data_IF_890538949407
#
_entry.id   IF_890538949407
#
_cell.length_a   1.000
_cell.length_b   1.000
_cell.length_c   1.000
_cell.angle_alpha   90.00
_cell.angle_beta   90.00
_cell.angle_gamma   90.00
#
_symmetry.space_group_name_H-M   'P 1'
#
loop_
_entity.id
_entity.type
_entity.pdbx_description
1 polymer ?
#
# COMPACT_ATOMS: atom_id res chain seq x y z
N UNK A 1 -0.19 36.01 -46.23
CA UNK A 1 0.99 36.08 -45.24
C UNK A 1 -0.05 35.99 -43.86
N UNK A 2 -0.81 36.76 -43.86
CA UNK A 2 -1.66 36.68 -42.24
C UNK A 2 -2.77 35.68 -42.19
N UNK A 3 -2.97 35.08 -43.64
CA UNK A 3 -4.07 33.86 -43.17
C UNK A 3 -3.22 32.47 -42.22
N UNK A 4 -2.22 32.46 -42.30
CA UNK A 4 -1.93 31.47 -42.06
C UNK A 4 -1.30 31.50 -40.14
N UNK A 5 -0.95 33.35 -39.71
CA UNK A 5 -0.97 33.46 -38.69
C UNK A 5 -2.20 32.88 -37.73
N UNK A 6 -3.52 33.30 -38.04
CA UNK A 6 -4.42 32.69 -37.03
C UNK A 6 -4.94 31.20 -37.39
N UNK A 7 -4.42 30.48 -38.12
CA UNK A 7 -4.90 28.94 -38.32
C UNK A 7 -2.89 28.50 -37.02
N UNK A 8 -2.59 29.17 -37.28
CA UNK A 8 -0.90 28.64 -36.16
C UNK A 8 -1.37 29.37 -34.44
N UNK A 9 -2.03 30.19 -34.32
CA UNK A 9 -2.74 30.52 -33.22
C UNK A 9 -3.65 29.49 -32.41
N UNK A 10 -4.96 29.44 -33.31
CA UNK A 10 -5.90 28.43 -33.15
C UNK A 10 -5.26 27.08 -32.78
N UNK A 11 -4.45 26.55 -33.35
CA UNK A 11 -3.88 25.10 -33.40
C UNK A 11 -2.78 25.35 -31.94
N UNK A 12 -2.52 26.24 -31.23
CA UNK A 12 -1.70 26.08 -30.22
C UNK A 12 -2.83 26.76 -28.93
N UNK A 13 -3.75 27.25 -29.55
CA UNK A 13 -5.03 27.00 -28.35
C UNK A 13 -5.67 25.99 -28.23
N UNK A 14 -5.86 24.83 -29.41
CA UNK A 14 -6.47 23.76 -29.14
C UNK A 14 -6.24 22.86 -28.23
N UNK A 15 -4.19 22.78 -28.13
CA UNK A 15 -3.79 22.28 -27.67
C UNK A 15 -3.16 21.97 -26.27
N UNK A 16 -4.28 23.14 -24.94
CA UNK A 16 -4.15 23.42 -23.96
C UNK A 16 -5.18 23.19 -23.35
N UNK A 17 -5.51 22.14 -22.95
CA UNK A 17 -6.15 21.54 -21.29
C UNK A 17 -4.79 21.85 -20.59
N UNK A 18 -4.06 23.17 -20.44
CA UNK A 18 -3.31 23.54 -19.09
C UNK A 18 -4.76 24.20 -18.54
N UNK A 19 -5.87 23.15 -18.07
CA UNK A 19 -6.53 23.32 -16.83
C UNK A 19 -4.72 23.10 -15.90
N UNK A 20 -5.13 24.44 -15.23
CA UNK A 20 -3.95 24.58 -14.14
C UNK A 20 -3.94 23.11 -12.77
N UNK A 21 -3.52 22.21 -13.35
CA UNK A 21 -3.20 21.44 -12.24
C UNK A 21 -2.73 22.30 -11.66
N UNK A 22 -3.12 22.42 -10.35
CA UNK A 22 -2.76 22.94 -9.22
C UNK A 22 -1.50 21.58 -8.82
N UNK A 23 -0.56 22.51 -8.58
CA UNK A 23 0.95 21.66 -8.32
C UNK A 23 1.09 21.02 -7.46
N UNK A 24 0.46 20.17 -7.16
CA UNK A 24 0.12 19.22 -5.66
C UNK A 24 1.09 18.25 -5.45
N UNK A 25 1.08 18.55 -4.26
CA UNK A 25 2.93 18.43 -3.49
C UNK A 25 2.51 16.73 -3.81
N UNK A 26 3.15 15.77 -4.14
CA UNK A 26 3.30 14.29 -4.41
C UNK A 26 4.56 13.81 -3.69
N UNK A 27 4.88 14.57 -2.69
CA UNK A 27 6.04 14.27 -2.07
C UNK A 27 6.49 14.82 -0.71
N UNK A 28 6.84 14.78 0.34
CA UNK A 28 6.78 15.30 1.22
C UNK A 28 8.44 15.56 1.88
N UNK A 29 9.39 15.90 2.98
CA UNK A 29 10.51 15.63 3.77
C UNK A 29 10.68 14.05 4.24
N UNK A 30 9.33 13.97 4.42
CA UNK A 30 9.11 12.39 5.20
C UNK A 30 8.63 11.00 4.19
N UNK A 31 7.83 11.29 3.22
CA UNK A 31 7.36 10.81 2.95
C UNK A 31 7.39 10.66 0.88
N UNK A 32 7.63 9.83 0.20
CA UNK A 32 7.16 9.44 -0.88
C UNK A 32 5.96 8.75 -1.31
N UNK A 33 5.39 9.32 -2.13
CA UNK A 33 3.28 9.20 -1.82
C UNK A 33 3.52 8.52 -3.51
N UNK A 34 3.21 7.13 -3.79
CA UNK A 34 3.25 6.80 -5.20
C UNK A 34 2.83 7.78 -6.15
N UNK A 35 3.23 6.90 -7.19
CA UNK A 35 3.35 7.72 -8.81
C UNK A 35 3.65 6.92 -9.39
N UNK A 36 3.13 6.94 -10.86
CA UNK A 36 3.34 5.90 -12.20
C UNK A 36 4.73 6.41 -12.75
N UNK A 37 5.44 7.00 -12.56
CA UNK A 37 6.95 7.73 -12.97
C UNK A 37 7.92 8.47 -11.86
N UNK A 38 7.17 7.80 -10.58
CA UNK A 38 8.44 8.51 -9.45
C UNK A 38 8.99 6.69 -8.98
N UNK A 39 10.02 6.12 -9.57
CA UNK A 39 10.22 5.12 -8.75
C UNK A 39 11.04 4.98 -7.17
N UNK A 40 10.81 4.34 -6.78
CA UNK A 40 12.10 4.54 -5.16
C UNK A 40 13.26 4.25 -5.74
N UNK A 41 14.35 5.57 -5.11
CA UNK A 41 15.82 5.77 -5.17
C UNK A 41 16.30 5.76 -3.88
N UNK A 42 17.66 5.36 -4.11
CA UNK A 42 18.46 5.12 -2.93
C UNK A 42 18.53 6.08 -1.79
N UNK A 43 17.93 7.31 -2.46
CA UNK A 43 18.27 8.83 -1.07
C UNK A 43 16.39 8.63 -0.35
N UNK A 44 15.55 7.57 -1.07
CA UNK A 44 14.64 7.70 -0.04
C UNK A 44 15.01 6.70 0.77
N UNK A 45 16.19 6.02 1.01
CA UNK A 45 16.17 5.19 2.82
C UNK A 45 17.22 5.73 3.08
N UNK A 46 16.30 6.29 4.19
CA UNK A 46 17.33 7.52 5.36
C UNK A 46 17.15 6.99 6.44
N UNK A 47 16.61 6.03 6.51
CA UNK A 47 17.07 5.42 7.96
C UNK A 47 18.41 4.60 8.06
N UNK A 48 19.97 5.62 8.72
CA UNK A 48 21.31 5.12 8.81
C UNK A 48 21.17 3.95 9.47
N UNK A 49 23.01 3.76 9.42
CA UNK A 49 22.93 2.46 11.25
C UNK A 49 22.80 2.58 12.72
N UNK A 50 21.62 3.36 12.77
CA UNK A 50 21.02 3.45 13.86
C UNK A 50 19.87 2.20 13.72
N UNK A 51 20.15 1.42 13.07
CA UNK A 51 19.17 0.40 13.47
C UNK A 51 19.99 -0.37 14.44
N UNK A 52 18.93 -1.06 15.50
CA UNK A 52 19.23 -1.41 16.78
C UNK A 52 20.65 -2.62 16.29
N UNK A 53 20.70 -3.51 17.47
CA UNK A 53 20.98 -4.59 17.32
C UNK A 53 20.44 -5.84 17.03
N UNK A 54 19.58 -5.51 17.89
CA UNK A 54 18.21 -6.64 17.10
C UNK A 54 17.66 -6.98 15.82
N UNK A 55 17.85 -5.08 14.87
CA UNK A 55 17.24 -5.50 13.32
C UNK A 55 18.70 -6.31 12.98
N UNK A 56 19.33 -5.34 12.75
CA UNK A 56 20.79 -5.91 12.40
C UNK A 56 21.25 -7.60 12.53
N UNK A 57 21.11 -7.67 13.57
CA UNK A 57 21.09 -9.39 13.77
C UNK A 57 19.88 -10.37 12.59
N UNK A 58 18.47 -9.23 13.07
CA UNK A 58 17.38 -10.35 11.71
C UNK A 58 17.79 -9.99 10.20
N UNK A 59 18.28 -9.03 9.97
CA UNK A 59 18.82 -8.73 8.73
C UNK A 59 19.97 -9.17 8.55
N UNK A 60 20.98 -9.78 9.06
CA UNK A 60 22.34 -10.68 8.73
C UNK A 60 20.77 -11.91 8.53
N UNK A 61 20.20 -12.73 9.78
CA UNK A 61 19.82 -14.48 9.82
C UNK A 61 19.07 -14.34 8.23
N UNK A 62 18.32 -13.38 7.86
CA UNK A 62 17.92 -13.67 6.76
C UNK A 62 18.33 -13.11 4.68
N UNK A 63 19.34 -12.33 5.59
CA UNK A 63 20.12 -11.63 4.21
C UNK A 63 19.19 -10.52 3.73
N UNK A 64 18.71 -9.61 4.62
CA UNK A 64 17.65 -8.87 4.27
C UNK A 64 17.94 -7.34 4.47
N UNK A 65 18.34 -6.77 2.95
CA UNK A 65 19.50 -6.15 3.88
C UNK A 65 18.46 -4.20 3.16
N UNK A 66 17.85 -4.58 2.58
CA UNK A 66 16.76 -3.39 1.73
C UNK A 66 15.27 -3.77 2.33
N UNK A 67 15.12 -2.79 3.22
CA UNK A 67 14.04 -2.71 3.76
C UNK A 67 13.08 -1.12 3.90
N UNK A 68 12.11 -1.03 3.03
CA UNK A 68 10.94 -0.13 2.98
C UNK A 68 10.13 -0.04 4.06
N UNK A 69 9.41 1.28 4.48
CA UNK A 69 8.45 1.50 5.57
C UNK A 69 7.20 1.74 4.63
N UNK A 70 6.40 1.17 4.47
CA UNK A 70 5.50 1.80 3.61
C UNK A 70 4.13 1.48 3.68
N UNK A 71 2.82 1.89 3.32
CA UNK A 71 1.29 1.49 3.98
C UNK A 71 0.12 2.61 3.09
N UNK A 72 -0.44 1.99 3.51
CA UNK A 72 -2.21 2.52 2.57
C UNK A 72 -2.71 3.49 3.82
N UNK A 73 -2.73 4.95 2.94
CA UNK A 73 -3.25 5.98 3.70
C UNK A 73 -4.08 6.16 2.99
N UNK A 74 -5.56 6.57 4.02
CA UNK A 74 -7.04 6.69 3.66
C UNK A 74 -7.42 8.26 4.31
N UNK A 75 -8.12 8.88 4.03
CA UNK A 75 -8.74 10.14 4.56
C UNK A 75 -10.46 10.32 4.22
N UNK A 76 -11.66 11.12 5.12
CA UNK A 76 -12.44 11.03 4.09
C UNK A 76 -12.82 12.39 4.79
N UNK A 77 -12.94 13.27 4.14
CA UNK A 77 -13.46 14.64 4.41
C UNK A 77 -15.06 14.68 3.71
N UNK A 78 -15.78 15.35 4.51
CA UNK A 78 -17.28 15.96 4.11
C UNK A 78 -17.32 17.83 4.32
N UNK A 79 -18.85 18.18 3.44
CA UNK A 79 -18.98 19.22 3.71
C UNK A 79 -19.18 19.88 5.02
N UNK A 80 -19.18 20.73 5.55
CA UNK A 80 -19.79 21.65 6.42
C UNK A 80 -20.97 21.87 5.95
N UNK A 81 -21.85 21.45 6.67
CA UNK A 81 -23.39 21.68 6.55
C UNK A 81 -24.21 20.35 5.88
N UNK A 82 -25.46 21.04 5.07
CA UNK A 82 -26.08 20.04 4.62
C UNK A 82 -25.32 19.02 3.37
N UNK A 83 -25.41 18.21 3.65
CA UNK A 83 -25.34 16.95 3.01
C UNK A 83 -26.40 16.52 1.82
N UNK A 84 -25.65 16.21 0.19
CA UNK A 84 -26.28 16.03 -0.92
C UNK A 84 -25.94 15.35 -1.46
N UNK A 85 -26.80 14.32 -3.05
CA UNK A 85 -25.78 13.98 -3.49
C UNK A 85 -24.52 14.51 -4.51
N UNK A 86 -24.48 15.79 -4.76
CA UNK A 86 -23.38 16.43 -5.30
C UNK A 86 -22.57 17.67 -4.43
N UNK A 87 -23.03 16.71 -2.74
CA UNK A 87 -22.04 17.91 -1.80
C UNK A 87 -22.26 16.68 -1.24
N UNK A 88 -21.26 15.97 -0.94
CA UNK A 88 -21.08 14.94 -0.13
C UNK A 88 -19.74 14.34 0.20
N UNK A 89 -19.31 13.86 0.59
CA UNK A 89 -18.01 12.96 1.17
C UNK A 89 -16.90 12.60 0.18
N UNK A 90 -15.62 12.93 0.61
CA UNK A 90 -14.88 12.76 -0.44
C UNK A 90 -13.74 11.75 0.21
N UNK A 91 -13.29 10.40 -0.55
CA UNK A 91 -12.37 10.19 0.15
C UNK A 91 -11.02 9.89 -0.52
N UNK A 92 -9.93 10.37 0.10
CA UNK A 92 -8.29 10.23 -0.35
C UNK A 92 -7.60 9.05 0.34
N UNK A 93 -6.93 8.18 -0.75
CA UNK A 93 -6.61 7.83 -0.60
C UNK A 93 -4.98 7.33 -1.27
N UNK A 94 -4.19 7.19 -0.70
CA UNK A 94 -2.79 7.16 -1.28
C UNK A 94 -1.58 6.43 -0.23
N UNK A 95 -0.83 5.38 -1.50
CA UNK A 95 0.33 4.65 -0.80
C UNK A 95 0.97 5.68 -0.37
N UNK A 96 1.92 5.47 0.87
CA UNK A 96 2.63 5.99 1.20
C UNK A 96 3.74 5.44 1.72
N UNK A 97 5.95 6.08 1.17
CA UNK A 97 6.77 5.49 1.65
C UNK A 97 6.90 6.26 2.61
N UNK A 98 7.92 5.74 3.70
CA UNK A 98 8.55 6.94 4.95
C UNK A 98 9.95 6.37 4.89
N UNK A 99 10.33 7.44 4.46
CA UNK A 99 12.01 7.54 3.93
C UNK A 99 12.95 7.79 5.59
N UNK A 100 12.42 8.35 6.66
CA UNK A 100 13.13 8.10 7.98
C UNK A 100 13.25 6.76 8.56
N UNK A 101 11.99 6.13 7.91
CA UNK A 101 11.86 4.52 8.41
C UNK A 101 12.62 3.53 7.59
N UNK A 102 12.82 3.80 6.66
CA UNK A 102 13.28 2.61 5.59
C UNK A 102 15.11 3.01 5.62
N UNK A 103 15.42 1.58 5.17
CA UNK A 103 16.80 1.63 5.05
C UNK A 103 17.34 0.73 4.24
N UNK A 104 18.67 1.01 3.80
CA UNK A 104 19.49 0.06 2.83
C UNK A 104 20.60 -0.26 4.16
N UNK A 105 21.03 -1.38 4.13
CA UNK A 105 22.27 -1.62 4.73
C UNK A 105 23.51 -2.27 3.77
N UNK A 106 24.34 -2.49 4.15
CA UNK A 106 25.58 -3.06 2.97
C UNK A 106 25.68 -2.34 1.47
N UNK A 107 25.06 -1.45 1.38
CA UNK A 107 24.67 -1.26 -0.22
C UNK A 107 23.75 -1.79 -0.96
N UNK A 108 23.15 -2.90 -0.07
CA UNK A 108 22.46 -3.59 -1.06
C UNK A 108 21.13 -2.78 -2.02
N UNK A 109 21.43 -1.81 -2.77
CA UNK A 109 20.70 -1.53 -3.72
C UNK A 109 19.71 -2.08 -4.54
N UNK A 110 20.69 -3.50 -5.13
CA UNK A 110 19.39 -4.37 -5.92
C UNK A 110 18.31 -4.72 -4.98
N UNK A 111 18.29 -4.95 -3.65
CA UNK A 111 17.02 -4.62 -2.90
C UNK A 111 16.07 -4.03 -3.25
N UNK A 112 16.02 -2.69 -3.69
CA UNK A 112 15.01 -1.47 -3.91
C UNK A 112 13.97 -2.05 -4.92
N UNK A 113 14.28 -3.04 -6.15
CA UNK A 113 13.32 -3.76 -6.25
C UNK A 113 12.28 -4.52 -6.41
N UNK A 114 12.70 -5.27 -4.80
CA UNK A 114 11.71 -5.76 -4.21
C UNK A 114 11.01 -5.35 -3.45
N UNK A 115 11.30 -3.86 -2.48
CA UNK A 115 10.77 -3.13 -1.75
C UNK A 115 9.89 -2.04 -3.19
N UNK A 116 9.73 -1.69 -4.10
CA UNK A 116 9.07 -1.03 -5.09
C UNK A 116 8.14 -2.12 -5.44
N UNK A 117 7.79 -3.05 -5.46
CA UNK A 117 7.42 -4.19 -5.98
C UNK A 117 6.29 -4.34 -4.67
N UNK A 118 6.68 -4.08 -3.43
CA UNK A 118 5.47 -3.93 -1.98
C UNK A 118 5.01 -2.60 -2.15
N UNK A 119 6.10 -1.65 -2.91
CA UNK A 119 4.98 -0.54 -3.10
C UNK A 119 3.79 -0.13 -4.13
N UNK A 120 4.37 -0.99 -4.71
CA UNK A 120 3.41 -0.88 -6.16
C UNK A 120 1.92 -2.19 -5.86
N UNK A 121 2.26 -2.81 -4.78
CA UNK A 121 1.15 -3.57 -4.27
C UNK A 121 0.28 -3.00 -3.41
N UNK A 122 0.76 -2.05 -2.53
CA UNK A 122 0.18 -0.64 -2.20
C UNK A 122 -0.69 -0.41 -3.02
N UNK A 123 -0.62 0.36 -4.09
CA UNK A 123 -1.25 1.08 -5.16
C UNK A 123 -1.92 0.14 -5.68
N UNK A 124 -1.84 -1.53 -5.82
CA UNK A 124 -2.83 -2.17 -6.44
C UNK A 124 -4.11 -2.30 -5.44
N UNK A 125 -3.86 -2.54 -4.16
CA UNK A 125 -4.46 -1.95 -2.95
C UNK A 125 -5.63 -0.82 -2.85
N UNK A 126 -4.51 0.17 -3.29
CA UNK A 126 -5.28 1.59 -3.55
C UNK A 126 -6.72 1.82 -4.51
N UNK A 127 -6.20 1.18 -5.36
CA UNK A 127 -6.77 0.81 -6.29
C UNK A 127 -8.21 -0.23 -6.80
N UNK A 128 -8.19 -0.79 -6.02
CA UNK A 128 -8.88 -2.03 -5.38
C UNK A 128 -9.80 -1.51 -4.18
N UNK A 129 -9.17 -0.44 -3.19
CA UNK A 129 -10.15 -0.08 -2.42
C UNK A 129 -10.87 1.39 -3.05
N UNK A 130 -10.37 2.13 -4.22
CA UNK A 130 -11.26 2.81 -4.73
C UNK A 130 -12.66 1.89 -5.65
N UNK A 131 -11.96 1.38 -6.32
CA UNK A 131 -13.20 0.54 -6.65
C UNK A 131 -14.10 0.29 -6.36
N UNK A 132 -13.82 -0.81 -5.19
CA UNK A 132 -14.84 -0.87 -4.24
C UNK A 132 -15.51 -0.28 -3.91
N UNK A 133 -15.50 1.00 -3.46
CA UNK A 133 -16.08 2.18 -2.47
C UNK A 133 -17.22 2.67 -3.85
N UNK A 134 -16.61 2.74 -5.29
CA UNK A 134 -17.44 3.31 -6.23
C UNK A 134 -18.70 2.06 -6.73
N UNK A 135 -18.31 0.55 -6.25
CA UNK A 135 -19.49 -0.10 -6.53
C UNK A 135 -20.52 -0.08 -5.92
N UNK A 136 -20.52 0.56 -4.71
CA UNK A 136 -20.62 0.16 -3.04
C UNK A 136 -21.86 1.81 -3.22
N UNK A 137 -21.01 2.48 -4.02
CA UNK A 137 -21.57 4.05 -4.09
C UNK A 137 -22.73 3.88 -5.02
N UNK A 138 -22.08 3.09 -6.48
CA UNK A 138 -23.78 2.74 -7.38
C UNK A 138 -24.68 1.56 -6.52
N UNK A 139 -24.48 1.00 -6.27
CA UNK A 139 -24.89 -0.01 -5.49
C UNK A 139 -26.41 0.95 -5.26
N UNK A 140 -26.17 1.87 -3.62
CA UNK A 140 -26.74 2.59 -2.80
C UNK A 140 -27.10 3.55 -3.32
N UNK A 141 -27.54 4.08 -4.83
CA UNK A 141 -27.85 4.59 -5.39
C UNK A 141 -27.32 6.25 -5.30
N UNK A 142 -26.22 6.51 -5.29
CA UNK A 142 -25.35 7.26 -4.84
C UNK A 142 -25.96 7.98 -3.52
N UNK A 143 -26.22 6.94 -2.47
CA UNK A 143 -26.31 7.97 -1.25
C UNK A 143 -25.25 8.40 -0.45
N UNK A 144 -25.53 9.50 0.17
CA UNK A 144 -24.83 10.50 0.96
C UNK A 144 -23.89 9.91 2.23
N UNK A 145 -22.98 10.13 2.06
CA UNK A 145 -21.86 9.64 3.52
C UNK A 145 -21.72 8.11 2.99
N UNK A 146 -22.25 7.10 2.51
CA UNK A 146 -21.86 5.54 2.31
C UNK A 146 -20.40 5.45 2.19
N UNK A 147 -19.92 5.54 1.62
CA UNK A 147 -18.53 5.35 1.35
C UNK A 147 -17.55 6.06 2.57
N UNK A 148 -17.70 6.80 3.11
CA UNK A 148 -17.30 6.88 4.46
C UNK A 148 -17.62 6.39 6.07
N UNK A 149 -18.94 5.55 5.08
CA UNK A 149 -19.41 4.62 6.53
C UNK A 149 -18.56 3.36 6.24
N UNK A 150 -18.36 2.84 4.91
CA UNK A 150 -18.09 1.69 4.51
C UNK A 150 -16.43 1.68 4.32
N UNK A 151 -15.65 2.53 4.59
CA UNK A 151 -14.49 2.57 4.20
C UNK A 151 -13.55 1.73 4.73
N UNK A 152 -13.67 1.41 6.53
CA UNK A 152 -12.51 1.00 7.21
C UNK A 152 -13.06 -0.67 7.34
N UNK A 153 -14.30 -1.19 6.44
CA UNK A 153 -14.71 -2.45 6.63
C UNK A 153 -14.19 -2.76 5.26
N UNK A 154 -13.99 -1.88 4.25
CA UNK A 154 -13.40 -1.84 2.54
C UNK A 154 -11.96 -1.90 3.26
N UNK A 155 -11.25 -1.24 3.91
CA UNK A 155 -9.85 -1.17 3.76
C UNK A 155 -9.49 -2.74 4.48
N UNK A 156 -9.87 -2.84 5.61
CA UNK A 156 -9.78 -4.16 6.03
C UNK A 156 -9.29 -5.06 5.08
N UNK A 157 -10.47 -5.50 4.31
CA UNK A 157 -10.06 -6.44 3.26
C UNK A 157 -9.74 -6.26 2.35
N UNK A 158 -9.12 -5.19 1.63
CA UNK A 158 -7.85 -4.81 1.32
C UNK A 158 -7.01 -5.06 1.32
N UNK A 159 -6.66 -4.40 3.03
CA UNK A 159 -5.17 -4.70 3.65
C UNK A 159 -4.73 -5.97 3.65
N UNK A 160 -6.18 -7.16 4.18
CA UNK A 160 -5.98 -8.62 4.25
C UNK A 160 -5.28 -9.32 2.96
N UNK A 161 -5.46 -9.06 1.75
CA UNK A 161 -5.31 -9.49 0.72
C UNK A 161 -4.20 -8.56 0.20
N UNK A 162 -3.53 -7.45 0.33
CA UNK A 162 -2.57 -6.52 0.45
C UNK A 162 -1.33 -7.87 1.15
N UNK A 163 -1.72 -8.25 2.30
CA UNK A 163 -0.74 -8.75 3.06
C UNK A 163 -0.95 -10.22 2.71
N UNK A 164 -1.58 -10.59 2.45
CA UNK A 164 -1.00 -11.81 1.92
C UNK A 164 -0.39 -12.07 0.87
N UNK A 165 -0.64 -11.43 0.14
CA UNK A 165 0.00 -11.31 -1.38
C UNK A 165 1.80 -10.96 -1.28
N UNK A 166 2.12 -9.53 -0.16
CA UNK A 166 3.22 -9.23 0.46
C UNK A 166 3.96 -10.36 1.02
N UNK A 167 3.26 -11.41 1.82
CA UNK A 167 3.91 -12.19 2.34
C UNK A 167 3.85 -13.29 1.81
N UNK A 168 3.52 -13.80 0.52
CA UNK A 168 3.51 -14.69 -0.08
C UNK A 168 4.85 -14.33 -1.23
N UNK A 169 4.80 -12.90 -1.75
CA UNK A 169 6.34 -12.78 -2.23
C UNK A 169 7.14 -13.17 -1.54
N UNK A 170 7.62 -12.56 -0.21
CA UNK A 170 8.65 -12.40 0.83
C UNK A 170 8.83 -13.55 0.98
N UNK A 171 8.06 -14.89 1.33
CA UNK A 171 8.56 -16.13 1.17
C UNK A 171 9.22 -16.70 0.47
N UNK A 172 8.54 -16.56 -1.13
CA UNK A 172 8.71 -17.06 -2.26
C UNK A 172 10.34 -16.40 -2.67
N UNK A 173 10.74 -15.20 -2.96
CA UNK A 173 11.39 -14.45 -3.51
C UNK A 173 12.68 -14.19 -2.63
N UNK A 174 12.44 -13.67 -1.41
CA UNK A 174 13.41 -13.47 -0.43
C UNK A 174 14.09 -14.19 0.60
N UNK A 175 12.69 -15.05 1.08
CA UNK A 175 13.57 -16.26 2.11
C UNK A 175 13.36 -17.62 1.36
N UNK A 176 13.06 -17.95 0.60
CA UNK A 176 12.98 -19.72 -0.51
C UNK A 176 13.93 -19.14 -1.61
N UNK A 177 14.03 -17.80 -1.75
CA UNK A 177 15.20 -17.38 -3.17
C UNK A 177 14.69 -18.15 -4.40
N UNK A 178 13.55 -18.00 -4.97
CA UNK A 178 13.56 -18.50 -6.06
C UNK A 178 13.30 -17.70 -6.69
N UNK A 179 13.54 -18.01 -8.34
CA UNK A 179 13.70 -16.63 -8.89
C UNK A 179 12.13 -16.60 -10.15
N UNK A 180 11.72 -16.38 -9.10
CA UNK A 180 10.17 -15.86 -9.66
C UNK A 180 9.95 -14.09 -9.42
N UNK A 181 11.17 -13.06 -9.39
CA UNK A 181 10.77 -12.09 -9.22
C UNK A 181 9.96 -11.25 -10.72
N UNK A 182 10.38 -11.76 -11.66
CA UNK A 182 9.38 -11.35 -12.95
C UNK A 182 8.35 -11.80 -13.16
N UNK A 183 7.76 -13.09 -12.62
CA UNK A 183 6.70 -13.35 -12.49
C UNK A 183 5.73 -12.54 -11.68
N UNK A 184 6.18 -12.52 -10.19
CA UNK A 184 5.42 -11.44 -9.41
C UNK A 184 5.20 -9.85 -9.66
N UNK A 185 6.60 -9.64 -10.23
CA UNK A 185 6.19 -8.18 -11.12
C UNK A 185 5.04 -8.40 -12.26
N UNK A 186 5.19 -8.90 -12.94
CA UNK A 186 3.90 -9.25 -14.53
C UNK A 186 2.87 -9.63 -13.29
N UNK A 187 2.66 -10.00 -12.04
CA UNK A 187 1.40 -10.15 -12.27
C UNK A 187 0.56 -9.11 -11.14
N UNK A 188 1.79 -7.79 -10.38
CA UNK A 188 1.62 -6.85 -9.80
C UNK A 188 0.90 -5.63 -11.25
N UNK A 189 1.55 -5.86 -12.35
CA UNK A 189 1.70 -5.26 -13.57
C UNK A 189 0.43 -5.23 -13.80
N UNK A 190 -0.45 -6.55 -13.92
CA UNK A 190 -1.75 -7.09 -14.96
C UNK A 190 -2.86 -6.50 -13.66
N UNK A 191 -2.40 -6.27 -12.16
CA UNK A 191 -3.75 -5.86 -11.30
C UNK A 191 -3.56 -3.87 -11.71
N UNK A 192 -2.62 -3.17 -11.92
CA UNK A 192 -2.36 -2.08 -12.06
C UNK A 192 -3.14 -1.62 -13.15
N UNK A 193 -2.88 -2.63 -14.34
CA UNK A 193 -3.58 -2.09 -15.33
C UNK A 193 -4.96 -2.61 -15.13
N UNK A 194 -5.45 -3.39 -14.89
CA UNK A 194 -6.36 -3.88 -14.54
C UNK A 194 -7.63 -2.91 -13.92
N UNK A 195 -6.99 -2.03 -12.97
CA UNK A 195 -7.83 -1.23 -12.03
C UNK A 195 -7.00 0.75 -12.62
N UNK A 196 -6.23 0.39 -13.79
CA UNK A 196 -5.81 1.94 -14.38
C UNK A 196 -6.79 2.79 -13.75
N UNK A 197 -8.21 2.95 -14.55
CA UNK A 197 -9.05 4.24 -14.11
C UNK A 197 -9.16 4.42 -12.34
N UNK A 198 -8.80 3.87 -11.23
CA UNK A 198 -8.90 3.87 -9.91
C UNK A 198 -7.18 4.34 -9.68
N UNK A 199 -6.17 4.77 -10.61
CA UNK A 199 -5.17 4.84 -10.36
C UNK A 199 -4.80 6.40 -9.06
N UNK A 200 -4.02 6.21 -8.33
CA UNK A 200 -3.57 7.35 -7.33
C UNK A 200 -3.38 8.69 -7.89
N UNK A 201 -4.14 9.59 -7.15
CA UNK A 201 -4.32 10.69 -8.04
C UNK A 201 -3.06 11.70 -7.26
N UNK A 202 -3.13 12.87 -7.69
CA UNK A 202 -1.88 13.94 -7.21
C UNK A 202 -2.72 14.53 -6.14
N UNK A 203 -4.42 14.78 -6.16
CA UNK A 203 -5.14 15.36 -5.28
C UNK A 203 -4.75 14.43 -3.83
N UNK A 204 -4.84 12.94 -3.63
CA UNK A 204 -4.71 12.07 -3.37
C UNK A 204 -3.81 12.49 -2.32
N UNK A 205 -2.78 12.07 -3.02
CA UNK A 205 -1.21 12.17 -2.17
C UNK A 205 -1.24 14.09 -1.56
N UNK A 206 -1.66 15.01 -2.36
CA UNK A 206 -1.91 16.67 -1.44
C UNK A 206 -2.29 16.28 0.21
N UNK A 207 -3.32 16.01 -0.34
CA UNK A 207 -4.55 16.12 0.77
C UNK A 207 -3.87 15.58 2.58
N UNK A 208 -2.64 14.13 1.54
CA UNK A 208 -1.59 13.68 3.16
C UNK A 208 -0.68 15.14 3.52
N UNK A 209 -0.16 15.24 2.31
CA UNK A 209 0.89 16.37 2.19
C UNK A 209 0.68 17.67 2.94
N UNK A 210 -0.20 18.06 2.68
CA UNK A 210 -0.68 19.73 3.34
C UNK A 210 -1.49 19.70 4.32
N UNK A 211 -2.18 17.67 5.26
CA UNK A 211 -2.70 17.24 6.26
C UNK A 211 -3.68 18.64 6.50
N UNK A 212 -4.96 18.70 5.18
CA UNK A 212 -5.77 19.49 5.39
C UNK A 212 -6.97 19.33 4.44
N UNK A 213 -8.25 19.46 4.89
CA UNK A 213 -9.13 19.41 3.15
C UNK A 213 -8.80 20.19 2.42
N UNK A 214 -8.95 19.81 0.94
CA UNK A 214 -8.72 20.26 -0.49
C UNK A 214 -9.92 21.28 -0.97
N UNK A 215 -11.43 20.81 -0.23
CA UNK A 215 -11.98 21.51 -0.31
C UNK A 215 -12.65 22.85 0.40
N UNK A 216 -12.99 23.48 -0.41
CA UNK A 216 -13.92 24.68 0.36
C UNK A 216 -15.23 24.63 0.96
N UNK A 217 -14.84 24.77 2.44
CA UNK A 217 -16.97 24.47 3.28
C UNK A 217 -16.47 22.55 3.06
N UNK A 218 -15.19 22.12 3.48
CA UNK A 218 -15.42 20.75 4.07
C UNK A 218 -15.04 20.81 5.46
N UNK A 219 -14.33 19.27 6.14
CA UNK A 219 -14.04 18.92 7.11
C UNK A 219 -13.79 17.57 7.31
N UNK A 220 -12.30 17.51 7.95
CA UNK A 220 -12.29 16.08 8.03
C UNK A 220 -13.11 15.29 9.20
N UNK A 221 -13.39 14.24 8.79
CA UNK A 221 -14.61 13.55 9.49
C UNK A 221 -12.84 12.42 10.43
N UNK A 222 -13.49 12.90 11.86
CA UNK A 222 -12.60 12.61 13.10
C UNK A 222 -12.67 10.88 13.35
N UNK A 223 -13.88 10.57 13.30
CA UNK A 223 -13.63 9.23 13.95
C UNK A 223 -12.81 8.25 13.07
N UNK A 224 -12.23 8.75 11.44
CA UNK A 224 -11.46 8.06 10.45
C UNK A 224 -9.61 8.71 10.95
N UNK A 225 -9.91 9.49 11.65
CA UNK A 225 -8.25 10.17 12.57
C UNK A 225 -7.91 9.51 13.38
N UNK A 226 -8.44 8.72 14.11
CA UNK A 226 -7.89 8.13 15.43
C UNK A 226 -6.67 7.07 15.25
N UNK A 227 -6.97 6.40 13.83
CA UNK A 227 -5.68 5.38 13.30
C UNK A 227 -4.20 6.74 12.64
N UNK A 228 -4.12 7.66 12.61
CA UNK A 228 -3.59 8.15 11.70
C UNK A 228 -2.47 9.03 13.03
N UNK A 229 -2.70 9.21 14.22
CA UNK A 229 -2.13 9.46 15.49
C UNK A 229 -2.25 9.25 16.71
N UNK A 230 -1.10 8.11 17.11
CA UNK A 230 -0.54 7.60 18.36
C UNK A 230 0.58 7.35 18.28
N UNK A 231 1.68 8.63 18.09
CA UNK A 231 2.77 8.51 18.40
C UNK A 231 2.68 8.45 19.98
N UNK A 232 3.57 7.71 20.79
CA UNK A 232 4.04 7.83 22.20
C UNK A 232 5.00 8.96 22.02
N UNK A 233 5.39 9.50 22.99
CA UNK A 233 5.95 10.88 23.44
C UNK A 233 7.09 10.09 23.36
N UNK A 234 7.70 9.27 22.85
CA UNK A 234 9.09 8.81 22.38
C UNK A 234 9.08 9.13 20.71
N UNK A 235 8.46 9.53 19.93
CA UNK A 235 8.16 9.63 17.98
C UNK A 235 8.41 8.29 17.79
N UNK A 236 8.13 7.14 18.36
CA UNK A 236 7.57 6.01 17.62
C UNK A 236 6.49 5.20 17.55
N UNK A 237 6.46 5.08 16.30
CA UNK A 237 4.99 4.14 15.71
C UNK A 237 4.75 2.92 16.33
N UNK A 238 3.52 3.31 16.86
CA UNK A 238 3.03 1.87 17.60
C UNK A 238 2.41 1.20 16.94
N UNK A 239 3.86 0.19 15.83
CA UNK A 239 2.94 -0.81 15.15
C UNK A 239 2.87 -1.90 16.70
N UNK A 240 1.77 -1.53 17.04
CA UNK A 240 1.08 -3.13 17.49
C UNK A 240 1.49 -4.71 17.30
N UNK A 241 2.27 -5.02 16.98
CA UNK A 241 2.90 -6.40 17.10
C UNK A 241 1.76 -6.95 18.15
N UNK A 242 0.32 -6.68 17.45
CA UNK A 242 -0.13 -7.84 18.33
C UNK A 242 0.29 -9.15 18.19
N UNK A 243 -0.24 -10.40 19.34
CA UNK A 243 0.60 -12.11 19.04
C UNK A 243 0.57 -12.38 17.61
N UNK A 244 1.48 -12.51 16.78
CA UNK A 244 1.05 -13.12 15.44
C UNK A 244 -0.24 -14.50 15.35
N UNK A 245 -1.11 -14.28 14.82
CA UNK A 245 -2.17 -15.33 14.68
C UNK A 245 -1.32 -16.61 14.52
N UNK A 246 -1.66 -17.72 15.53
CA UNK A 246 -1.11 -18.75 15.30
C UNK A 246 -2.14 -19.93 14.36
N UNK A 247 -1.94 -18.58 13.07
CA UNK A 247 -2.45 -19.69 11.46
C UNK A 247 -1.44 -20.79 11.49
N UNK A 248 -2.32 -21.72 12.20
CA UNK A 248 -1.69 -23.26 12.36
C UNK A 248 -1.00 -23.42 10.54
N UNK A 249 0.41 -24.00 10.79
CA UNK A 249 0.62 -25.09 9.68
C UNK A 249 -0.34 -24.98 8.20
N UNK A 250 -0.04 -24.49 6.87
CA UNK A 250 -0.71 -24.60 5.58
C UNK A 250 -0.54 -25.97 5.35
N UNK A 251 -1.10 -27.42 5.51
CA UNK A 251 -1.03 -28.31 4.92
C UNK A 251 -1.01 -28.23 3.52
N UNK A 252 -0.08 -27.98 2.95
CA UNK A 252 0.17 -28.23 1.62
C UNK A 252 0.09 -29.72 1.25
N UNK A 253 -1.17 -30.36 0.92
CA UNK A 253 -1.17 -31.90 0.61
C UNK A 253 -0.66 -31.57 -1.14
N UNK A 254 0.84 -31.98 -1.32
CA UNK A 254 1.91 -31.97 -2.59
C UNK A 254 1.47 -33.21 -2.91
N UNK A 255 0.53 -33.90 -3.83
CA UNK A 255 0.62 -35.00 -3.94
C UNK A 255 1.41 -36.05 -4.63
N UNK A 256 2.18 -36.87 -3.91
CA UNK A 256 2.72 -38.07 -5.08
C UNK A 256 4.70 -38.16 -4.72
N UNK A 257 4.88 -38.72 -3.70
CA UNK A 257 5.54 -39.49 -4.02
C UNK A 257 6.28 -40.36 -2.65
N UNK A 258 6.59 -41.60 -2.18
CA UNK A 258 7.35 -42.48 -1.54
C UNK A 258 6.96 -43.16 0.05
N UNK A 259 6.05 -44.16 -0.40
CA UNK A 259 6.23 -45.27 0.60
C UNK A 259 5.94 -44.92 1.86
N UNK A 260 4.69 -45.80 1.94
CA UNK A 260 4.22 -46.26 3.22
C UNK A 260 5.13 -47.26 3.93
N UNK A 261 5.35 -46.88 5.39
CA UNK A 261 5.73 -48.09 6.23
C UNK A 261 4.95 -47.52 7.74
N UNK A 262 3.74 -48.83 7.74
CA UNK A 262 3.34 -48.55 8.83
C UNK A 262 4.09 -48.91 10.18
N UNK A 263 3.54 -48.12 11.70
CA UNK A 263 3.80 -48.32 12.71
C UNK A 263 4.12 -49.98 13.24
N UNK A 264 5.01 -50.06 13.48
CA UNK A 264 5.40 -51.74 14.47
C UNK A 264 4.42 -50.96 15.93
N UNK A 265 3.82 -52.07 16.55
CA UNK A 265 3.38 -51.95 17.43
C UNK A 265 4.59 -52.99 18.65
N UNK A 266 4.78 -51.96 19.41
CA UNK A 266 5.45 -52.88 20.73
C UNK A 266 5.08 -52.87 22.11
N UNK A 267 3.97 -53.76 22.22
CA UNK A 267 3.38 -53.91 23.61
C UNK A 267 4.97 -54.30 24.47
N UNK A 268 4.77 -54.06 25.15
CA UNK A 268 5.23 -54.35 26.80
C UNK A 268 4.86 -53.93 27.89
N UNK A 269 3.81 -54.47 28.29
CA UNK A 269 3.45 -54.34 29.62
C UNK A 269 3.02 -55.94 30.20
N UNK A 270 4.35 -56.39 30.89
CA UNK A 270 4.10 -57.74 31.93
C UNK A 270 4.44 -57.47 32.79
N UNK A 271 3.96 -57.11 33.75
CA UNK A 271 4.34 -57.16 35.62
C UNK A 271 2.75 -58.42 35.99
N UNK A 272 3.27 -59.41 36.16
CA UNK A 272 3.12 -60.52 36.97
C UNK A 272 1.22 -60.38 37.19
N UNK A 273 1.45 -62.06 37.22
CA UNK A 273 1.14 -63.23 38.37
C UNK A 273 1.28 -64.79 37.49
#
# INVERSE_FOLDING_TARGET
MKKYLYFALAVLYACSPALAQDDYPTETDLYVFWQPDRPLTPADFQKSDSLSDRQKRISDAHALYCVGCFGLWTQADAPKGKWTRKRTEVVYIAPAFEKKSSFILHGDTAGIVHEQLLFDLQEVGARLLRYKLEEIKKEADRAAGIQAIVLNTCKAKVREFVDAMSSSFVAEVLIEKNDSLARWRALVDDYLEKYADYATRPEDCARFALNRPLLNGYSSIEALEADFRKRDSSGTYMIKQGPFPDTGTPVYKNGKRGRHVPPQSSENDIRKE
#
